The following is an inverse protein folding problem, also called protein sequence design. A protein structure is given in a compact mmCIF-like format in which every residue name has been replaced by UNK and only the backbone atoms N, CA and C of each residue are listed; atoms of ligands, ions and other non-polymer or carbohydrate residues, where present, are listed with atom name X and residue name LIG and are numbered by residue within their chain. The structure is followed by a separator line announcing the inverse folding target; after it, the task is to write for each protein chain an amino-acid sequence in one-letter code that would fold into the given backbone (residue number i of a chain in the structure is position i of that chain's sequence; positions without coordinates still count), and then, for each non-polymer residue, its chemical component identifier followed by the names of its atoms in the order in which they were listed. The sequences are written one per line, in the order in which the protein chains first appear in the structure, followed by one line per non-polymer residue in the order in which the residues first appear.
data_IF_508697617590
#
_entry.id   IF_508697617590
#
_cell.length_a   1.000
_cell.length_b   1.000
_cell.length_c   1.000
_cell.angle_alpha   90.00
_cell.angle_beta   90.00
_cell.angle_gamma   90.00
#
_symmetry.space_group_name_H-M   'P 1'
#
loop_
_entity.id
_entity.type
_entity.pdbx_description
1 polymer ?
#
# COMPACT_ATOMS: atom_id res chain seq x y z
N UNK A 1 -12.57 -15.83 55.80
CA UNK A 1 -10.98 -15.50 54.99
C UNK A 1 -11.68 -16.23 53.50
N UNK A 2 -11.67 -15.38 52.51
CA UNK A 2 -11.95 -15.11 51.27
C UNK A 2 -10.93 -15.17 50.44
N UNK A 3 -10.09 -15.91 49.87
CA UNK A 3 -9.37 -16.29 49.23
C UNK A 3 -9.72 -15.81 47.23
N UNK A 4 -9.30 -14.02 46.66
CA UNK A 4 -9.78 -14.33 45.94
C UNK A 4 -8.90 -14.73 44.73
N UNK A 5 -9.25 -15.48 43.88
CA UNK A 5 -8.24 -15.97 42.58
C UNK A 5 -8.43 -15.34 41.69
N UNK A 6 -7.73 -14.56 41.37
CA UNK A 6 -7.89 -13.30 39.88
C UNK A 6 -7.10 -14.32 39.39
N UNK A 7 -7.37 -15.04 37.83
CA UNK A 7 -6.87 -14.99 36.75
C UNK A 7 -6.50 -14.15 36.12
N UNK A 8 -5.24 -14.06 35.89
CA UNK A 8 -4.80 -13.25 35.13
C UNK A 8 -4.61 -13.89 33.82
N UNK A 9 -5.56 -13.80 32.72
CA UNK A 9 -5.68 -14.24 31.05
C UNK A 9 -4.29 -13.62 30.63
N UNK A 10 -3.56 -14.06 30.84
CA UNK A 10 -2.58 -13.56 29.41
C UNK A 10 -3.22 -13.82 27.97
N UNK A 11 -3.39 -13.01 27.36
CA UNK A 11 -4.31 -12.91 26.16
C UNK A 11 -2.70 -12.65 24.86
N UNK A 12 -2.75 -14.12 24.64
CA UNK A 12 -1.73 -13.96 23.62
C UNK A 12 -2.51 -13.49 22.44
N UNK A 13 -2.05 -12.97 21.69
CA UNK A 13 -2.55 -12.28 20.32
C UNK A 13 -2.11 -13.25 19.43
N UNK A 14 -2.48 -14.19 19.00
CA UNK A 14 -1.95 -14.91 17.91
C UNK A 14 -2.44 -14.39 16.68
N UNK A 15 -1.15 -13.78 15.84
CA UNK A 15 -1.91 -13.26 14.36
C UNK A 15 -2.01 -14.64 13.95
N UNK A 16 -3.33 -14.72 13.19
CA UNK A 16 -3.82 -15.84 12.27
C UNK A 16 -3.23 -15.45 10.94
N UNK A 17 -2.24 -16.09 10.59
CA UNK A 17 -1.76 -16.43 9.67
C UNK A 17 -2.46 -17.04 8.33
N UNK A 18 -3.08 -16.13 7.72
CA UNK A 18 -3.87 -16.49 6.52
C UNK A 18 -3.46 -17.55 5.58
N UNK A 19 -4.18 -18.46 4.72
CA UNK A 19 -3.57 -19.75 4.24
C UNK A 19 -3.32 -19.16 2.89
N UNK A 20 -1.96 -19.70 2.68
CA UNK A 20 -1.48 -18.92 1.41
C UNK A 20 -2.28 -19.32 0.15
N UNK A 21 -3.06 -17.79 -0.48
CA UNK A 21 -3.47 -17.84 -1.70
C UNK A 21 -3.45 -17.96 -2.76
N UNK A 22 -3.57 -18.63 -3.77
CA UNK A 22 -3.51 -19.29 -5.09
C UNK A 22 -3.96 -18.24 -5.87
N UNK A 23 -4.39 -17.04 -5.58
CA UNK A 23 -5.00 -15.79 -6.49
C UNK A 23 -4.85 -14.70 -6.46
N UNK A 24 -4.98 -13.44 -6.67
CA UNK A 24 -5.64 -12.31 -5.97
C UNK A 24 -6.68 -12.27 -5.94
N UNK A 25 -7.09 -11.85 -4.60
CA UNK A 25 -8.44 -11.48 -4.36
C UNK A 25 -9.18 -10.34 -5.40
N UNK A 26 -10.63 -10.73 -5.46
CA UNK A 26 -11.36 -10.06 -7.11
C UNK A 26 -12.48 -8.23 -5.95
N UNK A 27 -11.49 -7.82 -5.55
CA UNK A 27 -12.29 -6.90 -4.50
C UNK A 27 -13.15 -5.87 -5.78
N UNK A 28 -14.30 -5.37 -5.44
CA UNK A 28 -15.07 -4.58 -5.88
C UNK A 28 -14.07 -2.97 -5.99
N UNK A 29 -13.93 -2.43 -6.98
CA UNK A 29 -12.79 -0.80 -6.68
C UNK A 29 -14.32 -0.06 -6.73
N UNK A 30 -13.81 0.91 -6.76
CA UNK A 30 -14.55 2.37 -6.15
C UNK A 30 -15.69 2.49 -7.64
N UNK A 31 -16.84 2.81 -7.21
CA UNK A 31 -17.63 2.91 -8.24
C UNK A 31 -17.68 4.68 -8.41
N UNK A 32 -17.87 4.80 -9.78
CA UNK A 32 -17.50 5.90 -10.91
C UNK A 32 -16.11 6.77 -10.79
N UNK A 33 -15.38 5.57 -10.69
CA UNK A 33 -13.79 6.01 -10.65
C UNK A 33 -13.65 6.90 -11.84
N UNK A 34 -12.56 8.30 -11.18
CA UNK A 34 -12.22 9.06 -12.31
C UNK A 34 -11.01 8.84 -12.56
N UNK A 35 -10.31 8.25 -13.00
CA UNK A 35 -8.88 8.18 -13.31
C UNK A 35 -7.95 9.13 -14.12
N UNK A 36 -8.40 10.34 -14.53
CA UNK A 36 -7.50 11.63 -14.58
C UNK A 36 -7.51 12.08 -13.48
N UNK A 37 -8.35 12.31 -11.96
CA UNK A 37 -8.47 12.53 -11.24
C UNK A 37 -7.27 11.62 -10.09
N UNK A 38 -7.25 10.05 -10.16
CA UNK A 38 -6.74 9.64 -9.37
C UNK A 38 -4.71 9.45 -9.38
N UNK A 39 -4.78 9.13 -10.84
CA UNK A 39 -3.06 8.89 -11.59
C UNK A 39 -3.03 10.15 -12.57
N UNK A 40 -2.57 10.94 -11.30
CA UNK A 40 -1.68 12.72 -11.38
C UNK A 40 -1.27 12.86 -10.41
N UNK A 41 0.32 12.74 -9.90
CA UNK A 41 0.82 13.17 -9.39
C UNK A 41 1.62 12.18 -8.20
N UNK A 42 1.58 13.14 -7.05
CA UNK A 42 2.26 11.79 -5.88
C UNK A 42 0.98 11.73 -5.03
N UNK A 43 1.38 10.53 -4.00
CA UNK A 43 0.79 10.19 -3.12
C UNK A 43 1.89 8.93 -2.25
N UNK A 44 1.76 9.72 -1.10
CA UNK A 44 2.69 8.66 -0.27
C UNK A 44 1.57 7.85 1.02
N UNK A 45 2.48 7.12 1.20
CA UNK A 45 1.74 5.93 2.13
C UNK A 45 1.95 6.37 3.96
N UNK A 46 0.43 6.65 4.15
CA UNK A 46 0.00 6.62 5.52
C UNK A 46 0.08 5.49 6.63
N UNK A 47 -0.99 4.59 6.24
CA UNK A 47 -0.84 3.71 6.81
C UNK A 47 -0.48 1.71 5.80
N UNK A 48 -0.08 1.14 6.53
CA UNK A 48 0.22 -0.28 5.65
C UNK A 48 -0.48 -2.06 6.35
N UNK A 49 -0.95 -2.66 6.24
CA UNK A 49 -2.00 -3.66 6.97
C UNK A 49 -0.61 -4.61 7.31
N UNK A 50 0.26 -4.97 6.43
CA UNK A 50 1.62 -5.69 6.73
C UNK A 50 2.73 -5.46 6.07
N UNK A 51 3.75 -5.26 6.87
CA UNK A 51 5.00 -4.73 6.59
C UNK A 51 6.17 -4.90 7.79
N UNK A 52 7.07 -5.15 7.30
CA UNK A 52 7.93 -5.14 8.40
C UNK A 52 8.85 -3.72 8.55
N UNK A 53 8.31 -2.81 9.55
CA UNK A 53 8.53 -1.38 9.43
C UNK A 53 10.96 -1.52 9.73
N UNK A 54 11.02 -0.02 8.84
CA UNK A 54 10.63 0.91 8.38
C UNK A 54 10.78 1.33 6.84
N UNK A 55 10.78 0.50 6.29
CA UNK A 55 11.26 0.65 4.53
C UNK A 55 9.69 0.91 4.02
N UNK A 56 8.90 0.02 4.42
CA UNK A 56 7.57 0.09 3.32
C UNK A 56 6.66 0.44 3.19
N UNK A 57 6.95 1.38 4.56
CA UNK A 57 5.80 1.92 4.86
C UNK A 57 6.12 3.87 4.46
N UNK A 58 7.43 4.60 4.36
CA UNK A 58 8.01 5.44 4.14
C UNK A 58 7.76 5.53 2.07
N UNK A 59 7.22 4.36 1.76
CA UNK A 59 7.09 4.18 0.21
C UNK A 59 6.25 5.57 -0.08
N UNK A 60 6.93 6.25 -1.27
CA UNK A 60 5.94 7.08 -1.95
C UNK A 60 5.80 6.99 -3.56
N UNK A 61 5.02 7.43 -4.35
CA UNK A 61 4.59 7.08 -5.28
C UNK A 61 4.22 8.36 -6.33
N UNK A 62 4.88 8.10 -7.91
CA UNK A 62 4.28 9.13 -8.94
C UNK A 62 3.84 8.70 -9.53
N UNK A 63 2.16 8.73 -10.23
CA UNK A 63 1.29 7.96 -10.78
C UNK A 63 1.11 8.94 -12.16
N UNK A 64 0.75 8.60 -13.40
CA UNK A 64 0.42 9.51 -14.53
C UNK A 64 -0.14 8.42 -15.28
N UNK A 65 -1.41 9.23 -15.94
CA UNK A 65 -2.16 8.13 -17.06
C UNK A 65 -2.00 9.02 -18.09
N UNK A 66 -1.30 8.31 -19.18
CA UNK A 66 -0.94 8.84 -20.28
C UNK A 66 -2.35 8.74 -21.06
N UNK A 67 -1.57 9.10 -22.61
CA UNK A 67 -3.31 9.85 -23.32
C UNK A 67 -3.28 8.50 -24.51
N UNK A 68 -2.47 7.41 -24.50
CA UNK A 68 -3.02 6.16 -24.44
C UNK A 68 -3.85 4.78 -23.93
N UNK A 69 -4.08 5.64 -22.71
CA UNK A 69 -4.95 5.22 -21.57
C UNK A 69 -4.07 4.49 -20.26
N UNK A 70 -2.74 4.52 -20.57
CA UNK A 70 -1.58 3.52 -19.48
C UNK A 70 -1.65 4.32 -18.85
N UNK A 71 -1.19 3.45 -17.43
CA UNK A 71 -0.87 4.51 -16.13
C UNK A 71 0.64 3.60 -15.86
N UNK A 72 1.18 4.97 -15.68
CA UNK A 72 2.88 4.92 -15.36
C UNK A 72 2.57 5.39 -13.97
N UNK A 73 4.08 4.24 -12.79
CA UNK A 73 3.61 4.54 -11.60
C UNK A 73 4.95 4.00 -11.89
N UNK A 74 5.58 4.87 -10.55
CA UNK A 74 7.14 5.42 -10.11
C UNK A 74 6.79 5.34 -8.48
N UNK A 75 7.20 4.18 -8.33
CA UNK A 75 7.26 3.63 -6.41
C UNK A 75 8.69 4.08 -6.39
N UNK A 76 8.75 4.32 -4.86
CA UNK A 76 10.05 5.42 -3.82
C UNK A 76 10.16 4.56 -2.84
N UNK A 77 11.51 3.88 -2.26
CA UNK A 77 11.47 3.99 -1.04
C UNK A 77 13.34 3.98 -0.91
N UNK A 78 13.59 3.31 0.20
CA UNK A 78 15.05 2.93 0.75
C UNK A 78 15.22 1.34 1.63
N UNK A 79 16.20 0.91 1.39
CA UNK A 79 16.62 -0.06 2.41
C UNK A 79 17.22 0.48 3.20
N UNK A 80 17.88 -0.02 4.58
CA UNK A 80 18.82 -0.39 4.81
C UNK A 80 19.62 -1.28 5.49
N UNK A 81 20.90 -1.72 5.21
CA UNK A 81 21.56 -2.70 5.51
C UNK A 81 23.42 -1.76 6.22
N UNK A 82 23.68 -2.52 6.86
CA UNK A 82 25.12 -2.30 8.01
C UNK A 82 24.61 -0.47 7.91
N UNK A 83 24.37 0.05 8.02
CA UNK A 83 23.58 1.80 8.38
C UNK A 83 24.27 2.65 7.01
N UNK A 84 23.91 1.72 6.14
CA UNK A 84 24.17 2.51 4.73
C UNK A 84 22.66 2.33 4.34
N UNK A 85 22.16 3.32 3.61
CA UNK A 85 20.82 3.45 2.77
C UNK A 85 20.98 3.46 1.33
N UNK A 86 20.05 2.33 0.90
CA UNK A 86 20.13 2.31 -0.46
C UNK A 86 18.77 2.62 -1.02
N UNK A 87 18.63 4.17 -1.95
CA UNK A 87 17.41 4.17 -2.21
C UNK A 87 17.20 3.50 -3.24
N UNK A 88 15.68 2.73 -3.65
CA UNK A 88 15.30 2.03 -4.33
C UNK A 88 13.93 2.72 -5.33
N UNK A 89 14.00 2.43 -6.27
CA UNK A 89 13.04 2.50 -7.33
C UNK A 89 12.46 1.52 -8.22
N UNK A 90 11.27 1.39 -8.02
CA UNK A 90 10.73 0.23 -8.99
C UNK A 90 9.65 1.38 -9.90
N UNK A 91 9.90 0.80 -11.26
CA UNK A 91 9.06 1.22 -12.39
C UNK A 91 7.91 0.37 -12.81
N UNK A 92 6.69 1.50 -13.25
CA UNK A 92 5.54 0.25 -13.86
C UNK A 92 4.89 1.19 -14.45
N UNK A 93 4.36 -0.13 -15.71
CA UNK A 93 3.52 0.37 -16.71
C UNK A 93 2.41 -0.48 -16.42
N UNK A 94 1.32 0.06 -16.32
CA UNK A 94 0.08 -0.39 -16.15
C UNK A 94 -1.53 -0.13 -16.69
N UNK A 95 -2.20 -1.14 -17.55
CA UNK A 95 -3.14 -1.57 -18.09
C UNK A 95 -4.55 -1.41 -17.37
N UNK A 96 -5.32 -0.02 -17.45
CA UNK A 96 -6.63 0.12 -16.74
C UNK A 96 -7.65 -0.16 -17.08
N UNK A 97 -8.33 -0.58 -15.95
CA UNK A 97 -10.02 -1.07 -16.51
C UNK A 97 -10.42 -0.11 -15.37
N UNK A 98 -11.08 1.07 -16.06
CA UNK A 98 -11.77 2.02 -15.41
C UNK A 98 -12.88 1.33 -14.57
N UNK A 99 -14.07 0.67 -15.02
CA UNK A 99 -14.93 0.38 -14.78
C UNK A 99 -14.44 -0.31 -13.08
N UNK A 100 -14.05 -0.75 -13.33
CA UNK A 100 -13.99 -1.86 -12.19
C UNK A 100 -12.45 -1.23 -10.96
N UNK A 101 -12.20 -0.22 -11.33
CA UNK A 101 -11.11 0.29 -10.45
C UNK A 101 -9.92 0.08 -10.55
N UNK A 102 -9.28 -0.91 -11.26
CA UNK A 102 -8.19 -1.84 -11.65
C UNK A 102 -7.30 -1.41 -12.37
N UNK A 103 -5.80 -2.05 -12.23
CA UNK A 103 -5.10 -1.65 -12.89
C UNK A 103 -3.85 -3.05 -12.74
N UNK A 104 -3.77 -3.94 -14.50
CA UNK A 104 -2.66 -4.78 -14.25
C UNK A 104 -1.28 -4.06 -14.35
N UNK A 105 -0.34 -4.15 -13.74
CA UNK A 105 1.17 -3.58 -13.92
C UNK A 105 1.85 -4.94 -14.28
N UNK A 106 2.81 -4.05 -15.40
CA UNK A 106 3.92 -5.06 -15.24
C UNK A 106 5.22 -3.81 -14.53
N UNK A 107 5.96 -4.20 -13.62
CA UNK A 107 7.02 -3.82 -13.16
C UNK A 107 8.70 -3.80 -13.13
N UNK A 108 9.03 -3.19 -13.23
CA UNK A 108 10.72 -3.48 -13.16
C UNK A 108 11.45 -2.68 -11.97
N UNK A 109 12.75 -3.37 -11.54
CA UNK A 109 13.23 -2.56 -10.49
C UNK A 109 14.78 -3.02 -10.57
N UNK A 110 15.69 -2.65 -10.37
CA UNK A 110 17.45 -2.56 -9.91
C UNK A 110 17.49 -3.50 -9.17
N UNK A 111 18.05 -4.22 -8.98
CA UNK A 111 18.52 -5.56 -7.87
C UNK A 111 20.10 -5.75 -8.15
N UNK A 112 21.30 -5.57 -7.50
CA UNK A 112 22.45 -5.89 -8.11
C UNK A 112 23.19 -5.79 -9.31
N UNK A 113 22.44 -4.26 -9.49
CA UNK A 113 22.39 -4.17 -11.34
C UNK A 113 21.90 -4.82 -12.34
N UNK A 114 20.96 -5.87 -11.79
CA UNK A 114 20.56 -6.54 -12.62
C UNK A 114 18.72 -6.14 -12.50
N UNK A 115 17.69 -6.05 -13.90
CA UNK A 115 16.82 -5.58 -13.70
C UNK A 115 15.59 -6.85 -13.67
N UNK A 116 14.93 -6.43 -12.55
CA UNK A 116 14.07 -7.67 -12.04
C UNK A 116 12.85 -7.20 -12.62
N UNK A 117 11.35 -8.43 -13.02
CA UNK A 117 10.67 -7.81 -13.28
C UNK A 117 9.19 -8.34 -12.73
N UNK A 118 8.47 -8.11 -12.10
CA UNK A 118 7.49 -8.74 -11.25
C UNK A 118 5.89 -7.84 -11.79
N UNK A 119 4.80 -8.54 -12.08
CA UNK A 119 4.01 -8.61 -11.87
C UNK A 119 2.48 -8.16 -11.00
N UNK A 120 1.99 -7.18 -11.27
CA UNK A 120 1.13 -6.58 -9.95
C UNK A 120 -0.05 -6.26 -10.46
N UNK A 121 -0.79 -6.25 -9.30
CA UNK A 121 -2.60 -5.71 -9.63
C UNK A 121 -3.00 -4.96 -8.72
N UNK A 122 -4.00 -4.06 -8.83
CA UNK A 122 -3.93 -2.85 -8.20
C UNK A 122 -5.38 -2.65 -7.72
N UNK A 123 -6.01 -2.48 -6.93
CA UNK A 123 -7.48 -2.29 -6.89
C UNK A 123 -7.58 -1.09 -6.05
N UNK A 124 -7.99 0.24 -6.74
CA UNK A 124 -8.50 1.55 -5.93
C UNK A 124 -9.79 1.29 -5.37
N UNK A 125 -9.90 0.93 -4.03
CA UNK A 125 -10.86 0.54 -3.15
C UNK A 125 -12.06 1.92 -3.00
N UNK A 126 -11.12 3.30 -2.61
CA UNK A 126 -12.20 4.29 -2.15
C UNK A 126 -10.94 5.38 -2.29
N UNK A 127 -11.64 6.59 -2.50
CA UNK A 127 -10.63 7.90 -2.44
C UNK A 127 -11.60 8.66 -2.90
N UNK A 128 -11.08 10.31 -2.37
CA UNK A 128 -11.86 11.18 -2.73
C UNK A 128 -11.07 12.55 -3.85
N UNK A 129 -9.71 11.44 -4.17
CA UNK A 129 -8.79 12.24 -5.01
C UNK A 129 -7.54 12.98 -4.64
N UNK A 130 -7.99 13.83 -3.64
CA UNK A 130 -7.20 14.56 -3.01
C UNK A 130 -6.68 14.99 -1.94
N UNK A 131 -7.09 13.81 -1.28
CA UNK A 131 -6.54 13.60 0.43
C UNK A 131 -6.10 12.74 0.59
N UNK A 132 -7.17 11.71 -0.06
CA UNK A 132 -6.62 10.33 0.82
C UNK A 132 -7.00 9.35 -0.43
N UNK A 133 -5.97 7.75 -0.38
CA UNK A 133 -6.36 7.00 -1.32
C UNK A 133 -6.34 5.49 -0.40
N UNK A 134 -7.87 4.79 -0.51
CA UNK A 134 -7.41 3.16 0.23
C UNK A 134 -7.43 2.40 -0.85
N UNK A 135 -6.36 1.56 -0.91
CA UNK A 135 -6.15 0.52 -1.95
C UNK A 135 -5.07 -0.93 -1.81
N UNK A 136 -5.82 -2.08 -3.08
CA UNK A 136 -5.21 -3.09 -2.30
C UNK A 136 -4.18 -3.48 -3.36
N UNK A 137 -2.88 -4.05 -2.77
CA UNK A 137 -2.14 -4.35 -4.21
C UNK A 137 -1.64 -6.19 -4.12
N UNK A 138 -1.54 -6.73 -5.30
CA UNK A 138 -1.19 -7.96 -4.77
C UNK A 138 -0.08 -8.31 -6.00
N UNK A 139 0.92 -8.94 -5.73
CA UNK A 139 2.31 -9.52 -6.37
C UNK A 139 2.35 -10.82 -6.30
N UNK A 140 1.59 -11.33 -7.37
CA UNK A 140 1.75 -12.56 -8.45
C UNK A 140 2.61 -13.54 -7.75
N UNK A 141 4.45 -13.37 -8.03
CA UNK A 141 5.56 -14.09 -8.10
C UNK A 141 6.02 -14.27 -6.34
N UNK A 142 5.48 -13.29 -5.90
CA UNK A 142 5.83 -13.45 -3.88
C UNK A 142 4.77 -14.24 -3.31
N UNK A 143 4.04 -15.51 -3.87
CA UNK A 143 2.98 -16.43 -3.22
C UNK A 143 1.60 -15.22 -3.01
N UNK A 144 1.66 -14.66 -4.33
CA UNK A 144 0.54 -13.43 -3.84
C UNK A 144 0.54 -12.54 -2.66
N UNK A 145 1.92 -11.81 -2.29
CA UNK A 145 2.35 -11.03 -1.42
C UNK A 145 1.00 -10.06 -1.85
N UNK A 146 0.36 -9.59 -0.49
CA UNK A 146 -0.95 -8.90 -0.52
C UNK A 146 -1.27 -7.91 0.24
N UNK A 147 -1.37 -6.66 -0.03
CA UNK A 147 -1.86 -5.35 0.92
C UNK A 147 -2.67 -4.44 0.80
N UNK A 148 -3.02 -4.23 1.70
CA UNK A 148 -4.06 -2.74 1.94
C UNK A 148 -3.39 -1.77 2.28
N UNK A 149 -3.60 -0.92 1.83
CA UNK A 149 -3.07 0.55 1.61
C UNK A 149 -3.94 1.71 2.15
N UNK A 150 -3.22 2.24 2.62
CA UNK A 150 -4.21 3.87 2.83
C UNK A 150 -2.96 5.31 2.12
N UNK A 151 -2.96 5.81 1.34
CA UNK A 151 -2.22 6.89 1.46
C UNK A 151 -3.23 8.44 1.41
N UNK A 152 -1.95 9.32 1.39
CA UNK A 152 -2.20 10.86 1.57
C UNK A 152 -1.36 11.78 0.04
N UNK A 153 -2.15 12.77 -0.64
CA UNK A 153 -1.33 13.48 -0.96
C UNK A 153 -0.28 14.08 -0.41
N UNK A 154 -0.81 14.31 0.48
CA UNK A 154 0.20 15.01 1.30
C UNK A 154 1.33 14.45 2.20
N UNK A 155 2.26 14.44 2.13
CA UNK A 155 3.50 13.97 2.81
C UNK A 155 2.84 14.16 3.98
N UNK A 156 3.65 12.96 5.19
CA UNK A 156 3.53 13.01 6.86
C UNK A 156 2.21 13.25 7.34
N UNK A 157 0.97 13.73 6.30
CA UNK A 157 -0.72 13.50 6.92
C UNK A 157 -1.31 12.39 6.80
N UNK A 158 -1.69 12.16 8.05
CA UNK A 158 -2.56 11.09 8.31
C UNK A 158 -3.89 11.08 7.89
N UNK A 159 -4.81 10.83 6.88
CA UNK A 159 -5.85 11.38 6.53
C UNK A 159 -6.86 10.82 7.84
N UNK A 160 -8.02 11.37 7.36
CA UNK A 160 -8.85 11.36 8.95
C UNK A 160 -10.62 11.45 8.06
N UNK A 161 -10.15 11.06 6.92
CA UNK A 161 -11.54 11.08 6.38
C UNK A 161 -12.71 9.77 6.47
N UNK A 162 -13.89 9.54 7.06
CA UNK A 162 -14.49 8.47 7.95
C UNK A 162 -14.17 6.98 6.73
N UNK A 163 -14.63 7.41 5.66
CA UNK A 163 -14.46 6.56 4.78
C UNK A 163 -13.62 5.49 4.63
N UNK A 164 -12.33 6.02 4.58
CA UNK A 164 -10.94 4.84 4.90
C UNK A 164 -11.58 4.25 6.49
N UNK A 165 -11.88 4.13 7.62
CA UNK A 165 -12.00 3.27 8.52
C UNK A 165 -13.60 2.35 8.25
N UNK A 166 -14.26 2.96 7.26
CA UNK A 166 -15.44 2.16 7.05
C UNK A 166 -15.15 1.74 5.80
N UNK A 167 -14.29 1.64 4.47
CA UNK A 167 -14.08 0.90 3.59
C UNK A 167 -13.04 -0.37 4.09
N UNK A 168 -12.28 -0.35 4.75
CA UNK A 168 -11.07 -1.59 5.79
C UNK A 168 -12.46 -2.16 7.09
N UNK A 169 -13.37 -1.87 7.32
CA UNK A 169 -14.28 -2.27 7.85
C UNK A 169 -14.84 -3.20 7.19
N UNK A 170 -15.82 -2.94 6.17
CA UNK A 170 -16.50 -3.87 5.32
C UNK A 170 -15.61 -4.97 4.64
N UNK A 171 -13.98 -4.64 4.65
CA UNK A 171 -13.12 -5.55 4.37
C UNK A 171 -12.51 -6.72 5.53
N UNK A 172 -12.85 -6.49 6.49
CA UNK A 172 -12.46 -7.14 8.22
C UNK A 172 -11.36 -6.56 8.72
N UNK A 173 -11.05 -5.45 8.29
CA UNK A 173 -9.68 -4.74 9.08
C UNK A 173 -10.13 -3.78 9.99
N UNK A 174 -9.36 -2.96 10.82
CA UNK A 174 -9.29 -2.10 11.66
C UNK A 174 -8.07 -1.33 11.14
N UNK A 175 -8.26 -0.05 11.34
CA UNK A 175 -7.19 1.10 10.66
C UNK A 175 -5.73 1.04 11.85
N UNK A 176 -6.59 1.10 13.08
CA UNK A 176 -5.41 1.06 14.25
C UNK A 176 -4.61 -0.16 14.22
N UNK A 177 -4.70 -1.34 13.66
CA UNK A 177 -3.94 -2.66 13.04
C UNK A 177 -2.85 -1.92 12.49
N UNK A 178 -2.92 -1.49 11.72
CA UNK A 178 -2.18 -1.27 10.61
C UNK A 178 -0.72 -0.29 11.31
N UNK A 179 0.36 -0.29 10.27
CA UNK A 179 1.68 -0.05 10.21
C UNK A 179 1.20 1.66 9.76
N UNK A 180 1.35 2.73 11.14
CA UNK A 180 1.07 4.02 10.56
C UNK A 180 3.06 4.70 10.08
N UNK A 181 2.97 5.48 9.14
CA UNK A 181 3.92 6.32 9.05
C UNK A 181 4.02 7.27 9.94
N UNK A 182 2.96 7.89 10.97
CA UNK A 182 3.71 8.67 11.97
C UNK A 182 4.71 8.70 12.65
N UNK A 183 4.93 7.16 13.03
CA UNK A 183 5.66 6.56 14.29
C UNK A 183 7.03 6.53 13.51
N UNK A 184 7.61 6.72 12.57
CA UNK A 184 8.47 6.41 12.05
C UNK A 184 9.47 7.70 10.42
N UNK A 185 11.06 7.61 11.16
CA UNK A 185 11.10 8.84 10.02
C UNK A 185 11.80 8.48 8.97
N UNK A 186 10.73 8.86 8.12
CA UNK A 186 11.10 8.71 6.41
C UNK A 186 12.26 9.46 5.71
N UNK A 187 12.92 8.57 5.04
CA UNK A 187 14.57 9.34 4.32
C UNK A 187 13.66 9.91 2.88
N UNK A 188 13.67 10.58 2.05
CA UNK A 188 13.59 11.16 0.65
C UNK A 188 14.12 10.47 -0.25
N UNK A 189 13.31 10.39 -0.88
CA UNK A 189 14.44 9.64 -2.23
C UNK A 189 14.67 11.23 -3.12
N UNK A 190 16.10 10.57 -3.80
CA UNK A 190 16.50 12.29 -4.45
C UNK A 190 15.51 12.71 -5.19
N UNK A 191 15.06 11.87 -6.05
CA UNK A 191 14.16 12.01 -7.51
C UNK A 191 12.56 11.99 -7.06
N UNK A 192 12.05 12.67 -5.41
CA UNK A 192 11.57 12.52 -5.36
C UNK A 192 10.79 13.97 -5.07
N UNK A 193 11.61 15.14 -5.23
CA UNK A 193 11.28 16.16 -4.61
C UNK A 193 10.42 17.19 -6.47
#
# INVERSE_FOLDING_TARGET
MIIALTFLGILTVTFAESPPRNECLNLEGKQNFEPQKYFKGNWYLSHIHHASPPSAICQATKLELLDNGSVQKKAYGYKEHGGVTEFVQANCTGTLNTEKAKVSFQCQHLENSEVKHFPMEGTILETDYDNFSVYYVCVKEIKYLENYLVASRQKDIEPTDPRIAETLKKLGYSLDKFVTRKNVVCKDHPDFN
#
